data_IF_176076556651
#
_entry.id   IF_176076556651
#
_cell.length_a   1.000
_cell.length_b   1.000
_cell.length_c   1.000
_cell.angle_alpha   90.00
_cell.angle_beta   90.00
_cell.angle_gamma   90.00
#
_symmetry.space_group_name_H-M   'P 1'
#
loop_
_entity.id
_entity.type
_entity.pdbx_description
1 polymer ?
#
# COMPACT_ATOMS: atom_id res chain seq x y z
N UNK A 1 -9.05 -45.97 8.85
CA UNK A 1 -9.86 -44.49 9.11
C UNK A 1 -9.39 -43.18 7.69
N UNK A 2 -7.97 -42.84 7.76
CA UNK A 2 -7.92 -42.22 6.76
C UNK A 2 -8.75 -42.66 5.39
N UNK A 3 -8.96 -44.04 4.80
CA UNK A 3 -9.49 -44.24 3.87
C UNK A 3 -10.88 -43.99 3.44
N UNK A 4 -11.57 -43.93 4.89
CA UNK A 4 -12.88 -44.00 5.06
C UNK A 4 -12.94 -42.12 4.92
N UNK A 5 -12.23 -41.22 5.53
CA UNK A 5 -12.17 -39.97 5.39
C UNK A 5 -12.00 -39.25 3.70
N UNK A 6 -10.98 -39.99 3.27
CA UNK A 6 -10.49 -39.53 2.35
C UNK A 6 -11.70 -40.01 1.35
N UNK A 7 -12.16 -40.85 1.07
CA UNK A 7 -13.35 -41.32 0.51
C UNK A 7 -14.97 -40.77 0.32
N UNK A 8 -15.41 -40.33 1.77
CA UNK A 8 -16.55 -38.89 1.53
C UNK A 8 -15.62 -38.15 1.72
N UNK A 9 -14.95 -37.48 1.84
CA UNK A 9 -14.29 -35.94 1.22
C UNK A 9 -15.15 -35.41 0.17
N UNK A 10 -14.98 -35.56 -0.93
CA UNK A 10 -15.48 -35.26 -1.98
C UNK A 10 -17.30 -35.70 -1.70
N UNK A 11 -18.04 -36.31 -0.97
CA UNK A 11 -19.23 -36.58 -0.90
C UNK A 11 -20.19 -35.55 0.10
N UNK A 12 -20.77 -34.36 -0.94
CA UNK A 12 -21.44 -33.52 -0.22
C UNK A 12 -22.54 -33.73 0.50
N UNK A 13 -23.31 -34.52 0.28
CA UNK A 13 -24.35 -34.82 1.04
C UNK A 13 -23.93 -36.16 1.97
N UNK A 14 -23.30 -36.23 2.27
CA UNK A 14 -22.13 -36.93 3.91
C UNK A 14 -22.34 -35.61 4.94
N UNK A 15 -21.73 -34.77 4.31
CA UNK A 15 -21.21 -33.12 5.22
C UNK A 15 -22.80 -32.73 5.37
N UNK A 16 -23.92 -33.07 4.46
CA UNK A 16 -25.13 -32.03 4.57
C UNK A 16 -25.72 -33.10 6.10
N UNK A 17 -25.72 -34.19 5.76
CA UNK A 17 -26.11 -35.06 7.27
C UNK A 17 -25.30 -35.20 8.10
N UNK A 18 -24.32 -34.43 8.45
CA UNK A 18 -23.49 -34.74 9.43
C UNK A 18 -22.75 -33.15 9.66
N UNK A 19 -23.65 -31.90 9.99
CA UNK A 19 -22.62 -30.66 9.98
C UNK A 19 -22.17 -30.61 11.22
N UNK A 20 -21.94 -31.08 12.00
CA UNK A 20 -21.01 -30.84 12.99
C UNK A 20 -19.80 -31.60 12.82
N UNK A 21 -19.51 -32.99 12.02
CA UNK A 21 -18.48 -32.92 11.38
C UNK A 21 -17.77 -32.34 10.67
N UNK A 22 -18.38 -31.83 10.09
CA UNK A 22 -18.26 -30.09 9.12
C UNK A 22 -17.39 -29.49 9.61
N UNK A 23 -18.36 -28.64 10.49
CA UNK A 23 -17.90 -27.90 11.59
C UNK A 23 -16.52 -27.88 12.32
N UNK A 24 -16.30 -29.59 12.93
CA UNK A 24 -15.19 -29.85 13.37
C UNK A 24 -13.68 -29.96 12.30
N UNK A 25 -14.17 -30.77 11.56
CA UNK A 25 -13.05 -30.65 10.43
C UNK A 25 -12.46 -28.95 9.60
N UNK A 26 -13.29 -28.13 9.36
CA UNK A 26 -12.84 -26.70 9.30
C UNK A 26 -12.31 -26.07 10.72
N UNK A 27 -12.88 -26.71 11.95
CA UNK A 27 -11.82 -26.14 13.00
C UNK A 27 -10.52 -26.24 12.98
N UNK A 28 -10.36 -27.98 13.17
CA UNK A 28 -8.71 -28.44 13.07
C UNK A 28 -7.91 -28.45 11.70
N UNK A 29 -8.83 -27.76 10.59
CA UNK A 29 -8.04 -27.19 9.59
C UNK A 29 -7.70 -26.01 9.67
N UNK A 30 -8.34 -25.32 10.26
CA UNK A 30 -7.87 -23.62 11.09
C UNK A 30 -6.73 -23.65 12.00
N UNK A 31 -6.52 -24.72 12.95
CA UNK A 31 -5.69 -25.05 13.82
C UNK A 31 -4.78 -25.50 13.43
N UNK A 32 -4.77 -26.27 12.23
CA UNK A 32 -3.51 -26.96 11.24
C UNK A 32 -3.32 -25.98 10.99
N UNK A 33 -3.87 -24.80 10.12
CA UNK A 33 -2.98 -23.40 9.06
C UNK A 33 -2.27 -22.98 10.28
N UNK A 34 -3.11 -22.73 11.44
CA UNK A 34 -2.65 -21.72 12.19
C UNK A 34 -1.03 -21.63 13.36
N UNK A 35 -0.77 -23.47 13.63
CA UNK A 35 0.19 -24.57 13.82
C UNK A 35 0.94 -24.29 13.27
N UNK A 36 1.41 -24.46 11.48
CA UNK A 36 1.94 -24.57 10.88
C UNK A 36 2.38 -22.88 10.51
N UNK A 37 1.84 -22.16 10.65
CA UNK A 37 2.07 -20.21 10.30
C UNK A 37 3.22 -20.05 11.46
N UNK A 38 2.66 -20.68 12.80
CA UNK A 38 3.50 -19.95 13.96
C UNK A 38 4.72 -21.30 14.03
N UNK A 39 5.26 -21.94 13.38
CA UNK A 39 5.81 -22.41 12.98
C UNK A 39 6.24 -23.82 14.53
N UNK A 40 4.93 -24.12 14.63
CA UNK A 40 4.81 -25.60 15.85
C UNK A 40 4.42 -26.33 15.57
N UNK A 41 5.84 -27.31 14.88
CA UNK A 41 5.86 -28.48 14.34
C UNK A 41 5.39 -29.42 14.71
N UNK A 42 5.45 -29.50 16.33
CA UNK A 42 5.13 -30.38 16.81
C UNK A 42 3.48 -30.39 17.00
N UNK A 43 3.18 -29.82 17.48
CA UNK A 43 0.98 -29.40 16.93
C UNK A 43 0.44 -29.53 16.22
N UNK A 44 0.98 -28.99 15.07
CA UNK A 44 0.95 -29.63 13.52
C UNK A 44 0.85 -30.88 13.36
N UNK A 45 1.76 -32.05 13.92
CA UNK A 45 2.11 -33.01 13.68
C UNK A 45 0.57 -33.80 14.53
N UNK A 46 0.36 -33.29 16.02
CA UNK A 46 -0.53 -34.02 17.32
C UNK A 46 -1.73 -33.58 16.03
N UNK A 47 -2.19 -32.33 15.85
CA UNK A 47 -3.40 -32.06 15.43
C UNK A 47 -3.74 -32.99 13.57
N UNK A 48 -2.92 -33.32 12.98
CA UNK A 48 -3.09 -34.11 11.93
C UNK A 48 -2.95 -35.58 12.48
N UNK A 49 -2.75 -36.04 13.64
CA UNK A 49 -2.97 -37.30 13.99
C UNK A 49 -4.09 -37.53 14.95
N UNK A 50 -4.55 -36.48 15.77
CA UNK A 50 -4.92 -36.67 17.09
C UNK A 50 -6.60 -36.16 16.83
N UNK A 51 -6.92 -36.00 15.45
CA UNK A 51 -8.72 -35.34 15.49
C UNK A 51 -8.54 -34.02 15.75
N UNK A 52 -10.05 -34.13 16.05
CA UNK A 52 -10.52 -32.75 16.56
C UNK A 52 -10.37 -32.12 18.12
N UNK A 53 -9.86 -33.73 18.97
CA UNK A 53 -9.21 -32.81 20.27
C UNK A 53 -7.95 -32.32 20.26
N UNK A 54 -6.91 -32.84 19.57
CA UNK A 54 -6.08 -32.17 19.23
C UNK A 54 -6.30 -30.75 19.16
N UNK A 55 -7.39 -30.30 18.23
CA UNK A 55 -6.66 -29.03 17.90
C UNK A 55 -7.64 -28.54 18.97
N UNK A 56 -8.78 -28.62 19.81
CA UNK A 56 -9.32 -28.36 20.93
C UNK A 56 -8.40 -27.50 22.17
N UNK A 57 -6.95 -29.13 22.04
CA UNK A 57 -6.08 -28.70 22.91
C UNK A 57 -5.31 -27.92 22.39
N UNK A 58 -5.14 -27.57 21.29
CA UNK A 58 -3.73 -26.10 20.90
C UNK A 58 -4.94 -24.70 21.21
N UNK A 59 -6.14 -25.04 20.81
CA UNK A 59 -6.92 -24.12 20.60
C UNK A 59 -6.89 -23.35 22.25
N UNK A 60 -6.77 -24.17 23.11
CA UNK A 60 -6.80 -23.47 24.78
C UNK A 60 -5.37 -23.44 24.86
N UNK A 61 -4.25 -24.31 24.50
CA UNK A 61 -3.58 -24.41 25.38
C UNK A 61 -2.38 -23.29 24.35
N UNK A 62 -2.35 -23.16 23.08
CA UNK A 62 -1.29 -22.18 22.39
C UNK A 62 -2.44 -21.03 21.41
N UNK A 63 -3.41 -21.45 21.33
CA UNK A 63 -3.89 -19.96 20.41
C UNK A 63 -4.71 -19.20 20.88
N UNK A 64 -5.48 -19.85 22.09
CA UNK A 64 -6.11 -18.37 22.78
C UNK A 64 -5.25 -18.07 23.75
N UNK A 65 -4.12 -18.41 24.31
CA UNK A 65 -2.78 -17.70 25.11
C UNK A 65 -2.09 -16.78 24.30
N UNK A 66 -1.90 -17.41 23.25
CA UNK A 66 -0.77 -16.32 22.38
C UNK A 66 -1.17 -14.45 22.03
N UNK A 67 -0.33 -13.92 22.29
CA UNK A 67 -1.13 -12.49 21.88
C UNK A 67 -1.76 -12.23 20.39
N UNK A 68 -2.28 -10.97 20.85
CA UNK A 68 -3.26 -11.30 19.47
C UNK A 68 -2.69 -10.87 17.97
N UNK A 69 -1.46 -10.10 17.93
CA UNK A 69 -0.64 -10.27 17.14
C UNK A 69 -0.19 -11.51 16.53
N UNK A 70 0.15 -12.55 16.74
CA UNK A 70 -0.06 -13.88 16.60
C UNK A 70 -1.10 -14.60 16.60
N UNK A 71 -2.56 -14.33 16.71
CA UNK A 71 -3.66 -14.78 16.63
C UNK A 71 -3.84 -15.09 15.13
N UNK A 72 -4.09 -16.10 14.32
CA UNK A 72 -4.66 -16.59 13.55
C UNK A 72 -4.70 -15.77 12.15
N UNK A 73 -5.48 -16.19 11.36
CA UNK A 73 -6.03 -15.43 10.14
C UNK A 73 -6.56 -14.17 10.18
N UNK A 74 -5.81 -12.79 10.27
CA UNK A 74 -6.84 -11.87 10.15
C UNK A 74 -7.00 -11.64 8.43
N UNK A 75 -8.40 -11.49 8.38
CA UNK A 75 -9.12 -11.08 7.36
C UNK A 75 -8.71 -9.55 6.68
N UNK A 76 -8.11 -9.37 5.25
CA UNK A 76 -7.54 -8.25 4.39
C UNK A 76 -8.34 -7.37 5.33
N UNK A 77 -7.64 -5.99 5.22
CA UNK A 77 -7.77 -4.97 5.90
C UNK A 77 -8.46 -4.84 7.55
N UNK A 78 -8.35 -5.97 7.96
CA UNK A 78 -8.72 -5.78 9.36
C UNK A 78 -8.41 -5.03 10.48
N UNK A 79 -6.82 -4.89 10.20
CA UNK A 79 -5.66 -3.98 10.96
C UNK A 79 -6.49 -2.77 10.69
N UNK A 80 -6.60 -1.93 9.09
CA UNK A 80 -7.39 -0.86 8.80
C UNK A 80 -8.74 -0.30 9.37
N UNK A 81 -9.14 -1.41 9.95
CA UNK A 81 -10.93 -1.39 10.00
C UNK A 81 -10.73 -0.58 11.62
N UNK A 82 -9.85 -1.78 12.11
CA UNK A 82 -9.22 -1.24 14.21
C UNK A 82 -8.86 -0.22 14.24
N UNK A 83 -7.87 0.30 12.94
CA UNK A 83 -6.91 1.72 13.39
C UNK A 83 -7.78 2.71 13.18
N UNK A 84 -9.31 2.54 11.91
CA UNK A 84 -9.90 3.69 12.13
C UNK A 84 -10.74 3.91 12.87
N UNK A 85 -11.31 2.84 14.05
CA UNK A 85 -12.39 2.88 15.13
C UNK A 85 -11.06 3.62 16.37
N UNK A 86 -10.12 3.10 16.64
CA UNK A 86 -9.65 3.83 17.16
C UNK A 86 -9.10 5.24 17.26
N UNK A 87 -8.63 5.52 15.53
CA UNK A 87 -8.46 6.92 15.36
C UNK A 87 -9.83 7.57 15.54
N UNK A 88 -11.12 7.14 15.14
CA UNK A 88 -12.29 7.98 15.92
C UNK A 88 -12.58 7.81 17.07
N UNK A 89 -12.26 7.20 17.53
CA UNK A 89 -12.35 7.58 19.38
C UNK A 89 -11.68 8.64 19.71
N UNK A 90 -10.39 8.40 19.99
CA UNK A 90 -9.50 9.33 19.97
C UNK A 90 -9.57 11.11 19.48
N UNK A 91 -10.25 11.04 18.13
CA UNK A 91 -10.73 12.23 17.73
C UNK A 91 -12.05 12.58 18.73
N UNK A 92 -13.07 11.87 18.72
CA UNK A 92 -13.89 11.82 19.58
C UNK A 92 -13.60 12.69 21.19
N UNK A 93 -12.51 11.99 21.72
CA UNK A 93 -11.59 12.50 23.11
C UNK A 93 -11.03 13.73 22.74
N UNK A 94 -9.81 13.90 22.54
CA UNK A 94 -8.99 14.63 22.13
C UNK A 94 -8.51 15.97 20.94
N UNK A 95 -9.36 15.21 19.68
CA UNK A 95 -9.43 16.05 18.53
C UNK A 95 -8.57 16.63 18.02
N UNK A 96 -7.27 16.16 18.04
CA UNK A 96 -6.02 16.81 17.67
C UNK A 96 -5.71 16.22 16.09
N UNK A 97 -4.99 17.53 15.66
CA UNK A 97 -4.73 17.51 14.62
C UNK A 97 -4.13 16.12 13.43
N UNK A 98 -2.98 15.64 14.10
CA UNK A 98 -2.52 14.65 13.61
C UNK A 98 -3.44 13.31 13.48
N UNK A 99 -4.52 13.06 14.63
CA UNK A 99 -5.28 12.42 14.26
C UNK A 99 -6.31 12.04 13.19
N UNK A 100 -6.57 13.39 12.74
CA UNK A 100 -7.30 13.62 11.36
C UNK A 100 -6.53 13.30 9.87
N UNK A 101 -4.81 13.73 10.55
CA UNK A 101 -4.17 13.34 9.22
C UNK A 101 -4.13 11.79 9.17
N UNK A 102 -3.29 11.04 9.97
CA UNK A 102 -3.15 9.53 10.07
C UNK A 102 -4.72 8.81 9.93
N UNK A 103 -5.80 9.53 9.84
CA UNK A 103 -7.07 8.78 9.53
C UNK A 103 -7.01 9.13 8.09
N UNK A 104 -7.24 10.23 7.53
CA UNK A 104 -7.13 10.96 6.36
C UNK A 104 -6.13 9.81 5.53
N UNK A 105 -4.86 9.81 6.54
CA UNK A 105 -3.71 8.78 5.20
C UNK A 105 -4.39 7.11 4.84
N UNK A 106 -4.86 6.52 5.90
CA UNK A 106 -5.70 5.13 6.06
C UNK A 106 -6.57 4.67 4.86
N UNK A 107 -7.65 6.68 4.38
CA UNK A 107 -8.61 6.54 3.64
C UNK A 107 -7.57 6.74 2.14
N UNK A 108 -6.52 7.63 2.02
CA UNK A 108 -6.00 7.79 1.04
C UNK A 108 -5.45 6.14 0.65
N UNK A 109 -4.59 5.65 1.07
CA UNK A 109 -4.19 4.06 1.22
C UNK A 109 -5.62 3.77 0.56
N UNK A 110 -6.58 3.51 0.83
CA UNK A 110 -7.62 2.81 1.00
C UNK A 110 -8.29 2.94 -0.79
N UNK A 111 -7.99 4.37 -1.07
CA UNK A 111 -8.49 5.06 -2.30
C UNK A 111 -9.71 6.00 -2.64
N UNK A 112 -10.16 5.91 -1.01
CA UNK A 112 -11.59 6.51 -0.79
C UNK A 112 -10.99 8.03 -0.18
N UNK A 113 -10.65 8.43 -1.67
CA UNK A 113 -10.18 9.76 -1.82
C UNK A 113 -11.31 10.87 -0.68
N UNK A 114 -12.54 11.07 -1.10
CA UNK A 114 -13.16 12.51 -0.61
C UNK A 114 -12.95 12.45 1.05
N UNK A 115 -13.12 11.09 1.71
CA UNK A 115 -12.66 10.36 3.10
C UNK A 115 -11.83 11.50 3.67
N UNK A 116 -10.95 11.09 2.55
CA UNK A 116 -9.34 11.15 2.85
C UNK A 116 -9.01 12.80 2.82
N UNK A 117 -9.74 13.94 1.76
CA UNK A 117 -9.81 15.29 2.05
C UNK A 117 -10.70 15.71 3.08
N UNK A 118 -11.84 14.81 3.71
CA UNK A 118 -12.06 15.88 4.20
C UNK A 118 -11.35 15.77 5.87
N UNK A 119 -11.00 14.35 6.19
CA UNK A 119 -9.67 13.97 7.39
C UNK A 119 -8.48 15.69 6.66
N UNK A 120 -8.04 15.28 5.91
CA UNK A 120 -6.79 16.26 6.19
C UNK A 120 -7.39 17.98 5.97
N UNK A 121 -7.96 17.97 5.43
CA UNK A 121 -9.02 19.38 5.84
C UNK A 121 -9.31 20.09 7.25
N UNK A 122 -9.92 18.68 7.98
CA UNK A 122 -10.02 18.78 9.20
C UNK A 122 -8.88 18.91 9.98
N UNK A 123 -7.89 18.58 9.71
CA UNK A 123 -6.46 18.61 10.67
C UNK A 123 -5.90 19.49 10.27
N UNK A 124 -6.23 20.15 9.17
CA UNK A 124 -5.27 21.57 9.17
C UNK A 124 -6.21 22.77 9.62
N UNK A 125 -7.36 22.12 9.78
CA UNK A 125 -7.95 23.50 10.62
C UNK A 125 -7.52 23.73 12.19
N UNK A 126 -7.29 22.85 12.52
CA UNK A 126 -6.41 22.52 13.84
C UNK A 126 -4.85 22.90 14.05
N UNK A 127 -4.36 22.55 13.13
CA UNK A 127 -2.97 23.04 12.51
C UNK A 127 -2.72 22.96 11.22
N UNK A 128 -2.86 24.71 11.12
CA UNK A 128 -3.20 25.10 9.18
C UNK A 128 -1.58 25.46 8.87
N UNK A 129 -0.49 25.59 9.63
CA UNK A 129 0.70 24.95 9.52
C UNK A 129 1.62 23.33 9.07
N UNK A 130 0.98 22.62 9.64
CA UNK A 130 1.26 21.24 9.61
C UNK A 130 1.70 20.76 7.85
N UNK A 131 3.00 20.80 7.34
CA UNK A 131 3.77 21.00 6.15
C UNK A 131 3.16 19.52 5.47
N UNK A 132 3.12 18.19 6.60
CA UNK A 132 2.84 16.76 5.97
C UNK A 132 1.39 17.05 5.54
N UNK A 133 1.00 17.57 6.44
CA UNK A 133 -0.81 17.53 5.61
C UNK A 133 -0.92 18.09 4.76
N UNK A 134 -0.52 19.40 4.47
CA UNK A 134 -0.53 20.35 2.95
C UNK A 134 -0.24 19.29 2.04
N UNK A 135 0.70 18.43 2.02
CA UNK A 135 1.37 18.03 1.00
C UNK A 135 0.16 16.65 0.59
N UNK A 136 -0.29 15.69 1.99
CA UNK A 136 -1.32 14.83 1.66
C UNK A 136 -2.05 15.32 1.07
N UNK A 137 -2.90 16.53 1.92
CA UNK A 137 -3.82 17.07 0.88
C UNK A 137 -3.48 17.70 -0.81
N UNK A 138 -2.61 18.05 -0.88
CA UNK A 138 -2.39 18.13 -2.42
C UNK A 138 -2.32 17.14 -3.10
N UNK A 139 -1.48 15.84 -2.55
CA UNK A 139 -1.50 15.02 -3.12
C UNK A 139 -3.11 13.56 -3.54
N UNK A 140 -3.66 14.07 -2.07
CA UNK A 140 -5.18 13.67 -2.30
C UNK A 140 -5.68 14.70 -3.36
N UNK A 141 -5.86 16.17 -3.59
CA UNK A 141 -6.49 16.70 -4.63
C UNK A 141 -6.06 16.10 -6.03
N UNK A 142 -4.44 15.93 -6.18
CA UNK A 142 -3.83 15.86 -7.27
C UNK A 142 -4.47 14.52 -7.74
N UNK A 143 -4.93 13.08 -6.86
CA UNK A 143 -5.35 11.72 -7.62
C UNK A 143 -6.97 12.29 -8.01
N UNK A 144 -7.76 12.84 -7.22
CA UNK A 144 -9.06 13.50 -7.62
C UNK A 144 -9.03 14.04 -8.80
N UNK A 145 -8.09 14.57 -9.61
CA UNK A 145 -8.03 14.95 -10.47
C UNK A 145 -8.01 17.06 -10.72
N UNK A 146 -7.85 17.14 -9.41
CA UNK A 146 -8.23 18.28 -9.29
C UNK A 146 -6.80 19.12 -8.82
N UNK A 147 -6.30 19.39 -9.98
CA UNK A 147 -4.80 20.22 -10.30
C UNK A 147 -4.58 21.78 -9.63
N UNK A 148 -5.63 22.60 -10.05
CA UNK A 148 -5.11 23.16 -9.72
C UNK A 148 -6.04 23.96 -7.97
N UNK A 149 -6.60 23.24 -7.38
CA UNK A 149 -6.16 23.11 -5.88
C UNK A 149 -5.04 22.78 -5.56
N UNK A 150 -5.03 21.77 -5.63
CA UNK A 150 -3.45 21.31 -4.89
C UNK A 150 -2.10 21.65 -4.99
N UNK A 151 -2.12 22.85 -6.24
CA UNK A 151 -1.17 23.37 -7.11
C UNK A 151 -0.46 24.66 -5.69
N UNK A 152 -1.60 25.32 -5.40
CA UNK A 152 -1.24 26.48 -4.22
C UNK A 152 -0.40 25.46 -3.01
N UNK A 153 -1.01 24.51 -2.78
CA UNK A 153 -0.60 23.69 -1.62
C UNK A 153 1.06 23.28 -1.56
N UNK A 154 1.35 22.51 -2.71
CA UNK A 154 2.06 21.70 -2.86
C UNK A 154 3.54 23.01 -3.17
N UNK A 155 2.98 24.02 -3.83
CA UNK A 155 4.03 25.20 -3.85
C UNK A 155 4.32 25.69 -2.69
N UNK A 156 3.29 26.13 -1.86
CA UNK A 156 3.93 26.17 -0.08
C UNK A 156 4.63 24.83 0.58
N UNK A 157 4.33 23.98 0.40
CA UNK A 157 4.93 22.95 0.97
C UNK A 157 6.55 23.12 0.16
N UNK A 158 6.87 23.00 -1.39
CA UNK A 158 8.60 23.02 -1.33
C UNK A 158 9.22 24.44 -2.03
N UNK A 159 8.47 25.14 -1.25
CA UNK A 159 9.35 26.74 -1.15
C UNK A 159 9.78 26.49 0.71
N UNK A 160 9.05 26.38 1.31
CA UNK A 160 9.04 25.70 2.72
C UNK A 160 10.39 25.04 3.19
N UNK A 161 9.94 23.91 2.67
CA UNK A 161 11.09 22.91 2.35
C UNK A 161 11.28 22.01 1.02
N UNK A 162 12.19 22.18 0.30
CA UNK A 162 12.69 21.40 -1.35
C UNK A 162 12.73 20.34 -1.13
N UNK A 163 13.61 19.90 0.35
CA UNK A 163 13.62 18.32 0.37
C UNK A 163 12.69 17.43 1.05
N UNK A 164 11.66 17.78 1.17
CA UNK A 164 10.11 17.34 2.44
C UNK A 164 9.84 15.98 1.51
N UNK A 165 9.63 14.92 2.29
CA UNK A 165 9.57 13.58 2.15
C UNK A 165 10.26 13.08 1.12
N UNK A 166 11.58 12.97 0.94
CA UNK A 166 13.19 12.86 0.68
C UNK A 166 12.81 12.81 -1.20
N UNK A 167 11.88 14.77 -1.45
CA UNK A 167 11.46 15.09 -3.05
C UNK A 167 10.15 14.72 -3.47
N UNK A 168 9.23 13.55 -2.57
CA UNK A 168 8.28 12.77 -2.97
C UNK A 168 7.19 14.37 -3.01
N UNK A 169 7.03 15.39 -2.58
CA UNK A 169 6.42 16.92 -2.83
C UNK A 169 6.38 17.05 -4.14
N UNK A 170 8.11 17.05 -4.37
CA UNK A 170 8.19 17.79 -5.48
C UNK A 170 7.70 17.55 -6.63
N UNK A 171 8.00 16.13 -6.73
CA UNK A 171 7.49 15.17 -7.77
C UNK A 171 6.10 15.34 -7.83
N UNK A 172 4.73 15.56 -7.04
CA UNK A 172 3.62 15.72 -6.64
C UNK A 172 2.97 16.79 -6.98
N UNK A 173 3.97 18.01 -7.20
CA UNK A 173 3.62 19.38 -7.76
C UNK A 173 4.42 19.43 -9.09
N UNK A 174 5.35 18.45 -9.95
CA UNK A 174 5.74 18.20 -10.70
C UNK A 174 4.59 17.94 -11.50
N UNK A 175 3.96 16.58 -10.94
CA UNK A 175 2.80 16.14 -11.83
C UNK A 175 1.51 16.63 -11.86
N UNK A 176 1.41 17.65 -10.92
CA UNK A 176 0.41 18.59 -10.80
C UNK A 176 0.32 20.05 -11.91
N UNK A 177 1.37 20.42 -12.08
CA UNK A 177 1.77 21.45 -13.21
C UNK A 177 1.85 20.78 -14.25
N UNK A 178 2.25 19.35 -14.40
CA UNK A 178 1.94 18.55 -16.14
C UNK A 178 0.97 18.22 -15.93
N UNK A 179 -0.04 17.72 -15.32
CA UNK A 179 -1.72 17.87 -15.60
C UNK A 179 -2.64 19.43 -15.79
N UNK A 180 -1.76 20.43 -15.44
CA UNK A 180 -2.11 21.93 -15.57
C UNK A 180 -1.85 22.15 -16.92
N UNK A 181 -1.26 21.47 -17.76
CA UNK A 181 -0.32 21.88 -19.10
C UNK A 181 1.34 22.59 -18.60
N UNK A 182 1.31 23.05 -17.81
CA UNK A 182 2.67 23.94 -17.42
C UNK A 182 3.78 22.90 -17.64
N UNK A 183 3.99 22.58 -19.20
CA UNK A 183 5.31 21.48 -19.63
C UNK A 183 6.77 21.99 -18.95
N UNK A 184 6.44 23.43 -18.77
CA UNK A 184 7.87 24.27 -18.55
C UNK A 184 8.27 24.22 -16.63
N UNK A 185 7.50 24.51 -15.96
CA UNK A 185 7.37 24.37 -14.99
C UNK A 185 7.66 22.75 -14.46
N UNK A 186 6.75 21.98 -15.19
CA UNK A 186 6.89 20.49 -14.80
C UNK A 186 8.65 19.82 -15.35
N UNK A 187 9.03 20.18 -16.13
CA UNK A 187 10.17 19.82 -16.73
C UNK A 187 11.49 20.46 -15.97
N UNK A 188 11.19 21.73 -15.00
CA UNK A 188 11.99 22.04 -14.26
C UNK A 188 12.57 21.10 -12.83
N UNK A 189 10.88 20.76 -12.45
CA UNK A 189 10.83 20.22 -10.95
C UNK A 189 11.02 18.66 -11.28
N UNK A 190 11.06 17.97 -12.01
CA UNK A 190 11.63 16.84 -12.59
C UNK A 190 12.94 17.10 -12.92
N UNK A 191 13.06 17.60 -13.57
CA UNK A 191 15.29 17.70 -13.16
C UNK A 191 15.46 17.81 -12.31
N UNK A 192 15.28 18.68 -11.38
CA UNK A 192 15.44 18.96 -9.61
C UNK A 192 15.51 17.27 -8.94
N UNK A 193 14.34 17.18 -9.07
CA UNK A 193 14.21 15.24 -8.73
C UNK A 193 15.24 14.49 -8.62
N UNK A 194 15.44 14.44 -10.87
CA UNK A 194 16.41 13.30 -11.43
C UNK A 194 17.61 13.71 -11.12
N UNK A 195 18.10 14.93 -10.85
CA UNK A 195 19.82 15.60 -9.92
C UNK A 195 20.11 14.77 -8.73
N UNK A 196 19.09 15.06 -7.99
CA UNK A 196 18.99 14.74 -6.39
C UNK A 196 18.88 12.88 -5.86
N UNK A 197 18.18 12.54 -6.71
CA UNK A 197 17.54 11.29 -6.84
C UNK A 197 17.21 10.35 -7.65
N UNK A 198 17.66 8.89 -7.67
CA UNK A 198 17.51 7.81 -8.84
C UNK A 198 15.98 7.04 -8.96
N UNK A 199 15.35 8.10 -9.08
CA UNK A 199 13.62 7.29 -8.76
C UNK A 199 13.38 6.89 -10.31
N UNK A 200 12.95 5.57 -10.84
CA UNK A 200 12.33 5.65 -12.03
C UNK A 200 11.33 6.01 -12.33
N UNK A 201 10.47 6.68 -11.59
CA UNK A 201 9.18 7.22 -11.77
C UNK A 201 9.74 8.95 -11.92
N UNK A 202 10.65 9.19 -11.72
CA UNK A 202 10.80 10.75 -11.84
C UNK A 202 11.73 10.80 -13.44
N UNK A 203 12.58 9.62 -13.68
CA UNK A 203 13.25 9.69 -15.23
C UNK A 203 12.21 9.22 -16.07
N UNK A 204 10.85 8.53 -16.03
CA UNK A 204 9.99 7.69 -16.77
C UNK A 204 9.58 9.34 -17.27
N UNK A 205 8.94 10.69 -16.54
CA UNK A 205 8.05 11.44 -16.30
C UNK A 205 8.97 12.12 -17.02
N UNK A 206 9.97 12.69 -16.98
CA UNK A 206 10.83 13.74 -17.48
C UNK A 206 11.37 13.30 -19.10
N UNK A 207 11.17 11.38 -19.31
CA UNK A 207 11.26 11.20 -20.30
C UNK A 207 9.95 11.09 -21.00
N UNK A 208 9.10 11.33 -20.62
CA UNK A 208 7.36 11.37 -21.72
C UNK A 208 7.44 12.77 -22.00
N UNK A 209 7.85 14.07 -21.00
CA UNK A 209 8.07 15.83 -21.67
C UNK A 209 9.08 15.69 -21.96
N UNK A 210 10.35 14.84 -22.22
CA UNK A 210 11.09 15.40 -23.15
C UNK A 210 10.73 14.72 -24.91
N UNK A 211 9.75 13.54 -24.61
CA UNK A 211 9.33 13.39 -25.74
C UNK A 211 7.97 13.73 -26.94
N UNK A 212 7.19 14.70 -25.57
CA UNK A 212 6.48 15.96 -25.72
C UNK A 212 7.05 16.87 -26.05
N UNK A 213 7.88 17.13 -26.18
CA UNK A 213 9.06 18.30 -26.89
C UNK A 213 9.84 18.25 -27.46
N UNK A 214 9.84 17.01 -28.37
CA UNK A 214 10.89 16.55 -29.75
C UNK A 214 12.12 16.16 -29.34
N UNK A 215 12.36 16.20 -28.07
CA UNK A 215 14.12 15.81 -27.36
C UNK A 215 14.17 14.50 -27.18
N UNK A 216 13.94 13.39 -28.55
CA UNK A 216 13.88 12.42 -28.43
C UNK A 216 15.38 11.61 -28.11
N UNK A 217 16.23 12.13 -27.79
CA UNK A 217 18.09 11.87 -27.58
C UNK A 217 17.85 12.09 -26.23
N UNK A 218 17.18 12.93 -25.22
CA UNK A 218 17.27 12.94 -24.41
C UNK A 218 16.09 12.09 -23.20
N UNK A 219 15.26 12.14 -23.79
CA UNK A 219 14.04 10.94 -23.92
C UNK A 219 14.71 9.38 -23.09
N UNK A 220 15.62 9.22 -24.42
CA UNK A 220 16.06 7.99 -25.02
C UNK A 220 17.03 7.97 -23.25
N UNK A 221 17.62 8.87 -23.51
CA UNK A 221 18.88 8.54 -22.08
C UNK A 221 18.47 8.33 -20.88
N UNK A 222 17.15 8.93 -20.58
CA UNK A 222 17.01 8.83 -19.31
C UNK A 222 16.14 7.35 -18.97
N UNK A 223 15.27 7.09 -19.88
CA UNK A 223 14.79 6.13 -20.28
C UNK A 223 15.86 4.34 -20.60
N UNK A 224 17.17 4.66 -20.74
CA UNK A 224 17.75 3.84 -21.07
C UNK A 224 18.91 3.30 -19.59
N UNK A 225 18.93 4.88 -18.72
CA UNK A 225 19.53 4.39 -17.49
C UNK A 225 18.50 3.76 -16.54
N UNK A 226 16.98 4.41 -16.68
CA UNK A 226 16.27 3.36 -15.54
C UNK A 226 16.41 1.86 -16.29
N UNK A 227 16.75 1.51 -17.37
CA UNK A 227 16.65 -0.11 -17.82
C UNK A 227 18.37 -0.44 -17.22
N UNK A 228 19.13 0.22 -16.95
CA UNK A 228 20.36 -0.61 -17.21
C UNK A 228 20.49 -0.59 -14.72
N UNK A 229 19.77 0.79 -14.25
CA UNK A 229 19.95 0.62 -13.04
C UNK A 229 18.88 -0.68 -12.39
N UNK A 230 17.58 -1.43 -13.00
CA UNK A 230 16.84 -2.21 -12.81
C UNK A 230 17.66 -3.91 -13.30
N UNK A 231 18.34 -3.51 -14.25
CA UNK A 231 19.57 -4.98 -13.53
C UNK A 231 20.26 -5.59 -12.84
N UNK A 232 20.44 -4.23 -12.27
CA UNK A 232 22.03 -4.51 -10.76
C UNK A 232 20.87 -4.03 -9.28
N UNK A 233 19.81 -3.73 -9.73
CA UNK A 233 18.72 -3.21 -8.46
C UNK A 233 18.87 -4.84 -7.61
N UNK A 234 18.06 -4.61 -6.15
CA UNK A 234 18.08 -5.57 -5.66
C UNK A 234 16.55 -5.94 -5.69
N UNK A 235 16.34 -7.35 -5.07
CA UNK A 235 14.85 -7.91 -5.51
C UNK A 235 14.00 -7.46 -5.08
N UNK A 236 14.05 -6.33 -3.63
CA UNK A 236 12.75 -6.13 -3.27
C UNK A 236 12.36 -4.46 -4.04
N UNK A 237 13.41 -4.02 -4.98
CA UNK A 237 13.36 -2.92 -5.25
C UNK A 237 12.30 -2.86 -6.51
N UNK A 238 13.61 -4.08 -7.27
CA UNK A 238 12.65 -4.52 -8.53
C UNK A 238 11.29 -4.68 -8.74
N UNK A 239 10.53 -5.37 -7.48
CA UNK A 239 9.40 -5.04 -7.51
C UNK A 239 8.49 -4.21 -6.92
N UNK A 240 9.39 -3.16 -6.31
CA UNK A 240 8.32 -1.91 -5.86
C UNK A 240 8.07 -0.98 -7.48
N UNK A 241 9.16 -1.50 -8.28
CA UNK A 241 9.46 -0.01 -8.89
C UNK A 241 9.44 -0.65 -10.75
N UNK A 242 8.65 -2.16 -10.78
CA UNK A 242 8.27 -3.01 -11.53
C UNK A 242 7.24 -2.38 -12.87
N UNK A 243 6.40 -1.76 -12.33
CA UNK A 243 5.72 -0.66 -13.07
C UNK A 243 6.68 0.68 -13.86
N UNK A 244 7.16 0.95 -13.29
CA UNK A 244 7.83 2.22 -13.71
C UNK A 244 9.31 1.67 -15.10
N UNK A 245 9.62 0.66 -14.84
CA UNK A 245 10.45 -0.17 -15.48
C UNK A 245 9.85 -0.68 -16.77
N UNK A 246 8.78 -1.23 -16.69
CA UNK A 246 7.76 -1.88 -17.41
C UNK A 246 7.65 -0.77 -18.60
N UNK A 247 7.08 0.86 -18.00
CA UNK A 247 6.70 1.35 -18.64
C UNK A 247 7.68 2.43 -19.69
N UNK A 248 9.09 2.17 -18.80
CA UNK A 248 10.52 2.50 -19.48
C UNK A 248 10.91 1.96 -20.57
N UNK A 249 10.38 0.59 -20.14
CA UNK A 249 10.92 -0.59 -21.60
C UNK A 249 10.01 -0.58 -23.03
N UNK A 250 8.50 0.05 -22.26
CA UNK A 250 7.41 0.21 -23.22
C UNK A 250 7.85 1.32 -24.51
N UNK A 251 7.99 2.39 -23.82
CA UNK A 251 8.45 3.87 -23.90
C UNK A 251 9.36 3.70 -25.36
N UNK A 252 10.91 3.34 -24.36
CA UNK A 252 12.16 2.90 -25.22
C UNK A 252 12.09 2.34 -26.36
N UNK A 253 10.91 1.53 -26.78
CA UNK A 253 10.77 0.40 -27.93
C UNK A 253 10.18 1.48 -28.99
N UNK A 254 9.43 2.47 -28.23
CA UNK A 254 8.60 3.27 -29.09
C UNK A 254 9.29 4.45 -29.96
N UNK A 255 10.93 5.01 -29.90
CA UNK A 255 12.15 5.37 -30.48
C UNK A 255 12.03 4.79 -31.34
N UNK A 256 12.31 3.56 -31.97
CA UNK A 256 12.90 2.84 -33.19
C UNK A 256 11.76 3.16 -34.05
#
# INVERSE_FOLDING_TARGET
MLAFFISNLLNIQYWLRYPWLAAMSLFQLWMLIDAVRRKEWVWALFIMIGWGFAALFYYFAVYRAAPSSTRGFELPGAFDRRRIKELQAQIHHLDKAHHHSQLGDIYFQQGKLDKAEACYRAALERDPNDIDTRAHLGQCLLRQKRPIEARPLLEGVVSENPKHDYGYSVMALAETLTAMGDTAGALALWKQVTEAHSYPRAKVQLAELYQANGQADLARAELRDVIADDEHAPAFQRGRDRFWVRRAKRLFRSFK
#
